data_IF_883534799810
#
_entry.id   IF_883534799810
#
_cell.length_a   1.000
_cell.length_b   1.000
_cell.length_c   1.000
_cell.angle_alpha   90.00
_cell.angle_beta   90.00
_cell.angle_gamma   90.00
#
_symmetry.space_group_name_H-M   'P 1'
#
loop_
_entity.id
_entity.type
_entity.pdbx_description
1 polymer ?
#
# COMPACT_ATOMS: atom_id res chain seq x y z
N UNK A 1 16.36 12.18 21.29
CA UNK A 1 15.36 12.18 22.11
C UNK A 1 14.24 10.57 21.75
N UNK A 2 13.36 9.97 22.20
CA UNK A 2 12.49 8.71 21.59
C UNK A 2 10.85 9.38 21.81
N UNK A 3 10.15 9.45 20.94
CA UNK A 3 8.84 9.83 20.84
C UNK A 3 8.13 8.51 20.26
N UNK A 4 6.79 8.54 21.15
CA UNK A 4 5.69 7.61 20.88
C UNK A 4 5.36 7.79 19.27
N UNK A 5 4.61 6.80 18.69
CA UNK A 5 4.16 6.39 17.32
C UNK A 5 3.07 7.67 17.19
N UNK A 6 2.44 8.43 17.63
CA UNK A 6 1.25 9.09 17.99
C UNK A 6 2.05 10.57 17.18
N UNK A 7 3.18 10.48 17.35
CA UNK A 7 4.51 11.87 16.36
C UNK A 7 4.20 11.46 15.05
N UNK A 8 3.31 10.61 14.89
CA UNK A 8 2.67 10.07 12.79
C UNK A 8 2.12 10.81 12.77
N UNK A 9 1.34 10.75 13.49
CA UNK A 9 0.11 11.00 13.13
C UNK A 9 -0.12 12.19 12.00
N UNK A 10 0.11 13.50 12.16
CA UNK A 10 0.47 14.86 10.87
C UNK A 10 0.63 13.70 9.72
N UNK A 11 1.72 12.95 9.67
CA UNK A 11 1.99 12.77 8.20
C UNK A 11 1.78 11.44 7.42
N UNK A 12 0.81 10.71 8.87
CA UNK A 12 0.43 9.55 8.32
C UNK A 12 -1.52 9.61 8.08
N UNK A 13 -1.80 11.26 8.01
CA UNK A 13 -3.08 11.26 7.34
C UNK A 13 -2.65 12.45 6.50
N UNK A 14 -1.91 12.73 6.34
CA UNK A 14 -1.46 13.29 5.01
C UNK A 14 -0.66 11.67 3.84
N UNK A 15 -0.44 11.01 4.32
CA UNK A 15 -0.31 9.79 3.16
C UNK A 15 -1.28 9.17 2.71
N UNK A 16 -2.46 9.07 4.09
CA UNK A 16 -3.31 8.17 3.29
C UNK A 16 -4.59 9.67 2.98
N UNK A 17 -4.37 10.66 2.85
CA UNK A 17 -5.36 11.69 2.06
C UNK A 17 -4.93 11.74 0.51
N UNK A 18 -3.80 11.39 0.07
CA UNK A 18 -3.27 11.16 -1.32
C UNK A 18 -3.91 10.03 -2.26
N UNK A 19 -3.75 10.22 -3.37
CA UNK A 19 -4.11 9.08 -4.04
C UNK A 19 -3.47 8.01 -3.91
N UNK A 20 -3.22 6.79 -2.86
CA UNK A 20 -2.58 5.87 -3.26
C UNK A 20 -2.45 5.13 -4.03
N UNK A 21 -3.11 5.14 -5.52
CA UNK A 21 -3.03 4.09 -6.57
C UNK A 21 -1.88 4.74 -7.67
N UNK A 22 -1.44 6.16 -7.23
CA UNK A 22 -0.37 6.35 -8.22
C UNK A 22 0.56 6.56 -7.06
N UNK A 23 0.82 6.35 -6.05
CA UNK A 23 2.14 5.75 -5.06
C UNK A 23 3.17 4.53 -5.86
N UNK A 24 4.18 4.81 -5.97
CA UNK A 24 4.94 3.58 -6.32
C UNK A 24 5.62 2.28 -5.47
N UNK A 25 5.31 0.93 -5.26
CA UNK A 25 5.53 0.10 -4.46
C UNK A 25 6.84 -0.37 -4.76
N UNK A 26 7.97 -0.61 -4.10
CA UNK A 26 8.56 -1.69 -4.15
C UNK A 26 8.56 -3.16 -4.11
N UNK A 27 8.50 -4.17 -4.96
CA UNK A 27 7.88 -5.85 -4.54
C UNK A 27 9.05 -6.21 -3.92
N UNK A 28 8.89 -6.89 -2.74
CA UNK A 28 9.99 -7.29 -1.82
C UNK A 28 9.92 -9.20 -2.44
N UNK A 29 9.52 -9.63 -3.09
CA UNK A 29 9.63 -11.05 -4.03
C UNK A 29 10.90 -11.01 -4.76
N UNK A 30 10.32 -9.32 -5.96
CA UNK A 30 11.40 -9.49 -6.83
C UNK A 30 11.81 -8.02 -7.24
N UNK A 31 11.92 -7.15 -6.37
CA UNK A 31 12.12 -5.75 -6.55
C UNK A 31 11.64 -4.83 -7.43
N UNK A 32 10.86 -5.32 -7.89
CA UNK A 32 10.23 -4.28 -9.26
C UNK A 32 9.87 -3.46 -8.78
N UNK A 33 9.82 -1.85 -9.14
CA UNK A 33 9.12 -0.58 -8.91
C UNK A 33 7.82 -0.63 -9.72
N UNK A 34 6.65 -0.14 -9.32
CA UNK A 34 5.85 0.45 -10.39
C UNK A 34 4.68 1.18 -9.63
N UNK A 35 3.80 1.89 -10.10
CA UNK A 35 2.77 2.21 -9.40
C UNK A 35 1.42 0.96 -8.93
N UNK A 36 1.33 1.56 -7.95
CA UNK A 36 0.07 0.66 -7.08
C UNK A 36 -1.01 0.10 -7.87
N UNK A 37 -1.38 0.90 -9.03
CA UNK A 37 -2.29 0.75 -9.94
C UNK A 37 -2.21 -0.01 -11.59
N UNK A 38 -0.28 -0.31 -10.94
CA UNK A 38 -0.20 -1.90 -12.07
C UNK A 38 -0.61 -2.80 -11.71
N UNK A 39 -0.71 -2.84 -10.28
CA UNK A 39 -0.63 -4.16 -9.88
C UNK A 39 -2.20 -5.02 -10.30
N UNK A 40 -1.88 -6.51 -10.49
CA UNK A 40 -2.65 -7.61 -10.69
C UNK A 40 -3.95 -7.82 -9.70
N UNK A 41 -5.22 -7.21 -9.69
CA UNK A 41 -6.55 -7.37 -8.71
C UNK A 41 -7.06 -8.54 -8.65
N UNK A 42 -6.65 -9.27 -7.68
CA UNK A 42 -8.08 -10.70 -8.17
C UNK A 42 -9.26 -10.62 -6.88
N UNK A 43 -9.82 -10.64 -7.32
CA UNK A 43 -11.34 -10.84 -6.17
C UNK A 43 -12.52 -12.56 -6.87
N UNK A 44 -13.11 -12.48 -5.88
CA UNK A 44 -13.46 -12.20 -4.20
C UNK A 44 -12.92 -13.50 -3.65
N UNK A 45 -12.84 -12.50 -2.27
CA UNK A 45 -12.68 -12.99 -0.75
C UNK A 45 -11.04 -13.48 -0.32
N UNK A 46 -10.85 -13.38 0.84
CA UNK A 46 -11.15 -12.05 1.97
C UNK A 46 -11.42 -10.73 2.02
N UNK A 47 -10.80 -10.29 0.50
CA UNK A 47 -10.33 -8.87 -0.04
C UNK A 47 -9.95 -9.01 -1.48
N UNK A 48 -8.92 -7.76 -1.56
CA UNK A 48 -8.68 -7.39 -3.12
C UNK A 48 -7.50 -7.51 -2.72
N UNK A 49 -6.51 -8.34 -3.34
CA UNK A 49 -5.54 -9.03 -3.76
C UNK A 49 -4.25 -8.30 -5.03
N UNK A 50 -3.45 -7.34 -4.48
CA UNK A 50 -2.53 -6.88 -4.98
C UNK A 50 -1.41 -7.84 -5.42
N UNK A 51 -0.78 -8.12 -6.41
CA UNK A 51 0.09 -8.96 -7.28
C UNK A 51 1.49 -8.27 -7.75
N UNK A 52 2.13 -8.29 -7.69
CA UNK A 52 3.30 -7.59 -8.41
C UNK A 52 3.35 -7.87 -10.26
N UNK A 53 2.91 -7.28 -10.92
CA UNK A 53 2.89 -7.38 -12.57
C UNK A 53 3.89 -8.36 -12.99
N UNK A 54 5.55 -8.45 -12.28
CA UNK A 54 6.37 -8.92 -12.63
C UNK A 54 6.52 -10.40 -12.02
N UNK A 55 6.03 -10.97 -10.98
CA UNK A 55 6.86 -11.98 -10.12
C UNK A 55 5.87 -12.89 -9.92
N UNK A 56 4.58 -11.89 -9.93
CA UNK A 56 2.83 -12.40 -9.37
C UNK A 56 2.96 -12.62 -7.99
N UNK A 57 3.93 -12.64 -7.25
CA UNK A 57 3.61 -11.84 -5.77
C UNK A 57 3.08 -11.18 -4.86
N UNK A 58 2.64 -11.70 -3.69
CA UNK A 58 1.06 -10.55 -3.09
C UNK A 58 1.69 -9.48 -2.85
N UNK A 59 1.74 -7.93 -3.76
CA UNK A 59 2.21 -7.13 -2.80
C UNK A 59 1.64 -6.52 -1.61
N UNK A 60 0.09 -6.39 -1.95
CA UNK A 60 -0.64 -5.93 -1.15
C UNK A 60 -2.31 -6.78 -0.82
N UNK A 61 -2.65 -6.36 0.40
CA UNK A 61 -4.41 -6.91 0.34
C UNK A 61 -4.91 -6.33 1.59
N UNK A 62 -5.79 -5.79 0.64
CA UNK A 62 -6.92 -5.16 1.54
C UNK A 62 -8.37 -5.99 1.87
N UNK A 63 -8.66 -5.82 2.77
CA UNK A 63 -10.17 -6.56 3.29
C UNK A 63 -10.84 -5.57 4.22
N UNK A 64 -11.92 -5.64 3.90
CA UNK A 64 -12.85 -4.71 4.17
C UNK A 64 -14.20 -5.46 5.34
N UNK A 65 -14.57 -5.49 6.26
CA UNK A 65 -15.60 -5.82 7.39
C UNK A 65 -16.28 -4.46 7.49
N UNK A 66 -17.33 -4.88 8.50
CA UNK A 66 -18.41 -4.26 9.30
C UNK A 66 -17.65 -2.50 9.26
N UNK A 67 -16.73 -3.35 10.14
CA UNK A 67 -16.43 -2.05 11.22
C UNK A 67 -14.70 -1.60 11.10
N UNK A 68 -13.76 -2.73 10.38
CA UNK A 68 -12.56 -2.38 10.32
C UNK A 68 -12.24 -2.44 9.07
N UNK A 69 -10.84 -1.80 8.19
CA UNK A 69 -10.52 -2.37 7.23
C UNK A 69 -8.53 -2.62 7.81
N UNK A 70 -8.39 -3.64 6.75
CA UNK A 70 -7.40 -4.23 7.32
C UNK A 70 -6.74 -3.81 5.36
N UNK A 71 -5.02 -3.49 5.87
CA UNK A 71 -3.95 -3.34 4.51
C UNK A 71 -3.12 -3.41 5.09
N UNK A 72 -2.77 -4.83 4.44
CA UNK A 72 -1.27 -5.08 4.91
C UNK A 72 -0.58 -4.58 3.43
N UNK A 73 0.61 -4.49 3.63
CA UNK A 73 2.05 -4.27 3.25
C UNK A 73 3.01 -5.12 2.68
N UNK A 74 3.05 -6.09 3.80
CA UNK A 74 4.01 -6.85 3.86
C UNK A 74 4.70 -7.30 2.62
N UNK A 75 4.39 -7.05 1.05
CA UNK A 75 5.07 -7.72 0.00
C UNK A 75 5.48 -6.50 -0.85
N UNK A 76 5.70 -5.32 -0.29
CA UNK A 76 6.09 -4.74 -0.68
C UNK A 76 7.23 -3.67 0.88
N UNK A 77 8.02 -3.66 0.21
CA UNK A 77 9.45 -2.98 0.97
C UNK A 77 9.42 -1.51 1.18
N UNK A 78 8.66 -0.60 0.07
CA UNK A 78 8.98 0.56 0.03
C UNK A 78 7.41 0.83 -0.39
N UNK A 79 6.79 2.04 -0.26
CA UNK A 79 5.53 3.01 -1.10
C UNK A 79 6.18 4.28 -0.78
N UNK A 80 6.24 4.92 -1.74
CA UNK A 80 6.49 6.19 -2.62
C UNK A 80 5.15 6.81 -2.81
N UNK A 81 5.30 8.17 -2.10
CA UNK A 81 3.89 9.09 -2.52
C UNK A 81 5.09 10.36 -2.72
N UNK A 82 4.37 10.96 -3.88
CA UNK A 82 3.74 11.99 -4.40
C UNK A 82 3.19 13.00 -3.20
N UNK A 83 4.20 14.32 -3.12
CA UNK A 83 3.41 15.05 -1.75
C UNK A 83 2.53 16.31 -2.40
N UNK A 84 2.63 16.14 -3.58
CA UNK A 84 2.22 17.34 -4.73
C UNK A 84 0.22 16.92 -4.85
N UNK A 85 -0.42 17.56 -3.89
CA UNK A 85 -1.61 17.44 -3.34
C UNK A 85 -1.82 18.71 -4.95
N UNK A 86 -2.96 18.35 -5.80
CA UNK A 86 -3.85 19.06 -6.52
C UNK A 86 -5.00 18.41 -6.19
#
# INVERSE_FOLDING_TARGET
MELDGNALAGDLREVFAGDLTAAVFTCAGCGHAGAVATLRVFQPAPGLVGRCPSCEDVVLRLVRTPDRVFLCLSGATRLELSLDGE
#
